data_IF_665028315478
#
_entry.id   IF_665028315478
#
_cell.length_a   1.000
_cell.length_b   1.000
_cell.length_c   1.000
_cell.angle_alpha   90.00
_cell.angle_beta   90.00
_cell.angle_gamma   90.00
#
_symmetry.space_group_name_H-M   'P 1'
#
loop_
_entity.id
_entity.type
_entity.pdbx_description
1 polymer ?
#
# COMPACT_ATOMS: atom_id res chain seq x y z
N UNK A 1 -12.49 53.01 59.10
CA UNK A 1 -11.45 51.89 58.38
C UNK A 1 -11.93 51.89 57.31
N UNK A 2 -11.50 52.46 56.33
CA UNK A 2 -11.44 53.11 54.84
C UNK A 2 -10.68 51.78 53.97
N UNK A 3 -11.10 50.57 53.81
CA UNK A 3 -10.29 50.08 52.60
C UNK A 3 -10.84 50.20 51.75
N UNK A 4 -9.28 50.93 50.98
CA UNK A 4 -9.18 51.27 49.82
C UNK A 4 -9.61 49.81 48.47
N UNK A 5 -10.58 50.29 48.04
CA UNK A 5 -11.00 48.84 47.03
C UNK A 5 -10.13 48.95 45.72
N UNK A 6 -9.22 48.41 45.75
CA UNK A 6 -7.93 48.31 44.49
C UNK A 6 -8.70 47.66 43.37
N UNK A 7 -9.56 48.18 42.68
CA UNK A 7 -10.32 47.75 41.40
C UNK A 7 -9.74 47.94 40.44
N UNK A 8 -8.49 48.57 40.23
CA UNK A 8 -7.15 48.86 38.79
C UNK A 8 -6.64 47.30 39.16
N UNK A 9 -5.98 46.76 40.02
CA UNK A 9 -5.07 46.16 40.53
C UNK A 9 -5.65 44.67 39.72
N UNK A 10 -6.82 44.78 40.27
CA UNK A 10 -7.57 42.93 39.66
C UNK A 10 -7.66 42.67 38.00
N UNK A 11 -7.97 44.16 37.36
CA UNK A 11 -8.26 44.02 36.22
C UNK A 11 -7.27 43.64 35.22
N UNK A 12 -5.97 44.39 36.11
CA UNK A 12 -4.80 43.71 35.36
C UNK A 12 -4.44 42.17 35.28
N UNK A 13 -4.64 41.51 36.34
CA UNK A 13 -4.44 40.32 36.68
C UNK A 13 -5.58 39.50 35.43
N UNK A 14 -6.69 39.60 35.86
CA UNK A 14 -7.96 39.46 34.84
C UNK A 14 -7.16 39.45 33.65
N UNK A 15 -6.77 40.63 32.73
CA UNK A 15 -6.35 40.71 31.31
C UNK A 15 -5.29 39.97 31.31
N UNK A 16 -4.29 39.56 32.60
CA UNK A 16 -3.14 38.73 32.04
C UNK A 16 -3.50 37.20 31.75
N UNK A 17 -4.49 37.19 33.13
CA UNK A 17 -5.25 35.67 32.45
C UNK A 17 -5.79 35.49 31.90
N UNK A 18 -6.54 36.23 30.73
CA UNK A 18 -7.32 36.12 29.70
C UNK A 18 -6.18 35.96 28.76
N UNK A 19 -5.19 36.76 28.56
CA UNK A 19 -4.06 36.32 27.57
C UNK A 19 -3.39 35.61 27.76
N UNK A 20 -2.96 34.69 28.92
CA UNK A 20 -2.11 33.43 28.85
C UNK A 20 -3.21 32.38 28.33
N UNK A 21 -4.24 31.91 28.49
CA UNK A 21 -5.69 31.27 28.13
C UNK A 21 -5.89 31.29 26.86
N UNK A 22 -5.69 32.77 26.29
CA UNK A 22 -5.96 33.18 24.57
C UNK A 22 -4.35 32.17 23.48
N UNK A 23 -3.26 32.92 24.52
CA UNK A 23 -1.95 32.31 24.13
C UNK A 23 -1.92 30.55 24.18
N UNK A 24 -2.54 29.83 25.22
CA UNK A 24 -2.58 28.87 25.27
C UNK A 24 -3.30 27.82 24.47
N UNK A 25 -4.11 28.58 24.20
CA UNK A 25 -5.21 27.68 23.10
C UNK A 25 -4.91 28.01 21.63
N UNK A 26 -4.49 29.37 21.19
CA UNK A 26 -3.65 29.44 19.77
C UNK A 26 -2.64 28.66 19.43
N UNK A 27 -2.05 28.14 20.73
CA UNK A 27 -0.13 27.37 20.75
C UNK A 27 -0.90 25.94 20.23
N UNK A 28 -2.46 25.45 21.43
CA UNK A 28 -2.95 23.97 21.25
C UNK A 28 -3.46 23.66 19.86
N UNK A 29 -4.24 24.75 19.59
CA UNK A 29 -4.86 25.00 17.85
C UNK A 29 -3.82 24.53 16.73
N UNK A 30 -2.73 25.29 17.06
CA UNK A 30 -1.42 25.28 15.96
C UNK A 30 -1.34 23.93 15.52
N UNK A 31 -0.50 23.23 17.21
CA UNK A 31 -0.17 22.02 17.24
C UNK A 31 -1.12 20.61 16.56
N UNK A 32 -2.24 20.61 16.97
CA UNK A 32 -3.45 19.98 16.14
C UNK A 32 -3.40 20.44 14.92
N UNK A 33 -3.30 21.48 13.92
CA UNK A 33 -3.05 21.55 13.02
C UNK A 33 -1.99 21.03 12.09
N UNK A 34 -1.10 21.02 12.49
CA UNK A 34 0.02 20.69 11.77
C UNK A 34 0.40 19.05 12.37
N UNK A 35 0.24 18.63 13.05
CA UNK A 35 -0.46 17.16 13.63
C UNK A 35 -1.25 16.37 12.68
N UNK A 36 -2.25 16.98 11.98
CA UNK A 36 -3.36 16.57 11.26
C UNK A 36 -2.58 16.56 9.96
N UNK A 37 -2.37 17.48 9.62
CA UNK A 37 -1.45 17.64 8.26
C UNK A 37 -0.36 17.02 7.92
N UNK A 38 0.73 16.21 9.02
CA UNK A 38 1.47 15.33 9.19
C UNK A 38 0.47 13.74 8.89
N UNK A 39 -0.56 13.68 9.62
CA UNK A 39 -1.42 12.20 9.55
C UNK A 39 -2.37 12.19 8.32
N UNK A 40 -2.42 13.16 7.46
CA UNK A 40 -3.15 13.46 6.17
C UNK A 40 -2.53 13.14 5.71
N UNK A 41 -1.05 13.18 5.11
CA UNK A 41 0.16 12.55 4.14
C UNK A 41 -0.02 11.50 4.40
N UNK A 42 0.50 10.98 5.77
CA UNK A 42 1.35 10.07 6.07
C UNK A 42 -0.45 8.62 5.51
N UNK A 43 -1.33 9.09 5.75
CA UNK A 43 -2.64 8.26 5.50
C UNK A 43 -2.69 8.33 3.70
N UNK A 44 -2.72 9.27 2.99
CA UNK A 44 -2.68 9.36 1.39
C UNK A 44 -1.41 8.18 1.40
N UNK A 45 -0.11 8.88 1.51
CA UNK A 45 0.74 7.50 1.34
C UNK A 45 0.57 6.65 1.51
N UNK A 46 0.02 5.74 2.06
CA UNK A 46 -0.64 4.74 3.05
C UNK A 46 -1.21 4.33 2.25
N UNK A 47 -3.00 4.83 1.32
CA UNK A 47 -3.58 4.52 0.36
C UNK A 47 -3.36 4.54 -0.98
N UNK A 48 -2.21 5.55 -1.61
CA UNK A 48 -1.35 5.54 -2.75
C UNK A 48 -0.95 3.75 -2.66
N UNK A 49 0.40 3.39 -1.92
CA UNK A 49 1.05 2.40 -1.64
C UNK A 49 0.20 1.35 -1.68
N UNK A 50 -1.47 1.25 -1.50
CA UNK A 50 -2.03 0.16 -1.43
C UNK A 50 -2.67 0.57 -2.77
N UNK A 51 -3.07 1.30 -3.93
CA UNK A 51 -3.94 1.28 -4.97
C UNK A 51 -2.27 0.42 -5.57
N UNK A 52 -1.45 0.83 -5.26
CA UNK A 52 -0.20 0.52 -6.21
C UNK A 52 0.01 -1.15 -6.26
N UNK A 53 -0.19 -1.62 -4.89
CA UNK A 53 -0.39 -3.09 -4.97
C UNK A 53 -1.48 -3.69 -5.70
N UNK A 54 -2.46 -2.59 -5.47
CA UNK A 54 -3.58 -3.49 -6.29
C UNK A 54 -3.39 -3.43 -7.59
N UNK A 55 -2.80 -2.49 -8.15
CA UNK A 55 -2.91 -2.40 -9.64
C UNK A 55 -1.82 -3.34 -9.74
N UNK A 56 -0.59 -3.49 -9.51
CA UNK A 56 -0.10 -4.65 -9.36
C UNK A 56 -0.11 -6.02 -9.32
N UNK A 57 -1.21 -6.23 -8.71
CA UNK A 57 -2.28 -7.21 -8.72
C UNK A 57 -2.37 -7.75 -10.26
N UNK A 58 -3.36 -6.87 -10.44
CA UNK A 58 -4.10 -6.79 -12.08
C UNK A 58 -3.24 -7.42 -12.84
N UNK A 59 -2.22 -6.25 -12.98
CA UNK A 59 -0.89 -6.23 -13.63
C UNK A 59 -0.44 -7.55 -13.76
N UNK A 60 0.04 -8.29 -13.08
CA UNK A 60 0.47 -9.67 -13.13
C UNK A 60 -0.66 -10.67 -13.60
N UNK A 61 -2.01 -10.55 -12.97
CA UNK A 61 -2.69 -11.49 -13.26
C UNK A 61 -2.84 -11.20 -14.73
N UNK A 62 -3.29 -10.22 -15.22
CA UNK A 62 -3.46 -10.27 -16.69
C UNK A 62 -1.92 -10.90 -17.65
N UNK A 63 -0.77 -10.24 -16.62
CA UNK A 63 0.63 -11.23 -17.47
C UNK A 63 0.64 -12.74 -17.01
N UNK A 64 -0.18 -13.41 -16.29
CA UNK A 64 -0.15 -14.43 -15.80
C UNK A 64 -1.09 -15.31 -17.34
N UNK A 65 -2.25 -14.43 -17.04
CA UNK A 65 -3.43 -15.02 -18.02
C UNK A 65 -2.97 -15.08 -19.28
N UNK A 66 -2.14 -13.55 -20.29
CA UNK A 66 -1.93 -13.87 -21.27
C UNK A 66 -0.80 -14.83 -21.67
N UNK A 67 0.23 -15.28 -20.94
CA UNK A 67 1.34 -16.32 -20.63
C UNK A 67 0.33 -17.47 -20.85
N UNK A 68 -0.90 -17.77 -20.07
CA UNK A 68 -1.19 -19.17 -20.05
C UNK A 68 -2.04 -19.29 -21.22
N UNK A 69 -2.79 -18.26 -21.94
CA UNK A 69 -3.65 -18.17 -23.35
C UNK A 69 -2.48 -18.57 -24.52
N UNK A 70 -1.16 -17.77 -24.30
CA UNK A 70 -0.29 -18.16 -25.79
C UNK A 70 0.41 -19.61 -25.12
N UNK A 71 0.09 -20.13 -24.28
CA UNK A 71 0.85 -21.44 -24.05
C UNK A 71 0.32 -22.43 -24.83
N UNK A 72 1.22 -23.36 -25.26
CA UNK A 72 0.82 -25.09 -26.21
C UNK A 72 0.03 -26.19 -24.98
N UNK A 73 -0.96 -26.79 -25.59
CA UNK A 73 -1.79 -27.98 -25.41
C UNK A 73 -1.18 -28.42 -24.39
N UNK A 74 -0.19 -28.38 -23.73
CA UNK A 74 0.87 -29.20 -22.86
C UNK A 74 1.20 -28.41 -21.79
N UNK A 75 0.75 -27.62 -20.47
CA UNK A 75 1.19 -26.67 -20.09
C UNK A 75 1.90 -27.49 -18.24
N UNK A 76 3.48 -27.87 -18.53
CA UNK A 76 3.80 -28.43 -17.51
C UNK A 76 4.31 -27.34 -16.44
N UNK A 77 4.08 -27.34 -14.54
CA UNK A 77 4.81 -26.66 -13.43
C UNK A 77 6.56 -26.48 -13.93
N UNK A 78 6.97 -26.98 -14.84
CA UNK A 78 8.57 -26.38 -15.30
C UNK A 78 8.17 -25.36 -16.31
N UNK A 79 7.63 -25.24 -17.22
CA UNK A 79 7.29 -24.29 -18.45
C UNK A 79 6.61 -23.18 -17.49
N UNK A 80 5.30 -23.42 -16.92
CA UNK A 80 5.20 -22.16 -15.87
C UNK A 80 6.31 -20.95 -14.68
N UNK A 81 7.14 -21.97 -14.11
CA UNK A 81 8.00 -21.73 -13.25
C UNK A 81 9.10 -21.11 -14.54
N UNK A 82 9.24 -21.10 -15.63
CA UNK A 82 10.33 -20.99 -16.91
C UNK A 82 9.59 -19.11 -17.25
N UNK A 83 8.44 -19.32 -17.67
CA UNK A 83 7.87 -18.25 -18.15
C UNK A 83 7.37 -17.18 -17.09
N UNK A 84 6.95 -17.78 -16.08
CA UNK A 84 6.98 -16.80 -14.99
C UNK A 84 7.45 -16.01 -14.03
N UNK A 85 9.11 -16.53 -14.06
CA UNK A 85 10.88 -15.87 -13.94
C UNK A 85 10.66 -14.30 -14.94
N UNK A 86 9.52 -12.87 -14.62
CA UNK A 86 10.16 -12.09 -15.15
C UNK A 86 11.18 -11.52 -14.17
N UNK A 87 11.51 -10.74 -14.94
CA UNK A 87 13.12 -9.45 -14.40
C UNK A 87 12.06 -8.83 -13.11
N UNK A 88 10.26 -8.69 -12.56
CA UNK A 88 10.25 -8.65 -11.68
C UNK A 88 10.08 -9.33 -9.98
N UNK A 89 10.43 -10.66 -10.56
CA UNK A 89 10.66 -11.64 -9.74
C UNK A 89 11.83 -11.94 -9.06
N UNK A 90 13.22 -11.45 -9.61
CA UNK A 90 14.58 -10.97 -9.23
C UNK A 90 15.01 -10.27 -8.79
N UNK A 91 14.71 -8.97 -8.96
CA UNK A 91 14.66 -7.36 -8.85
C UNK A 91 14.63 -6.73 -7.46
N UNK A 92 15.69 -7.04 -6.74
CA UNK A 92 15.54 -6.49 -5.06
C UNK A 92 14.88 -4.79 -5.71
N UNK A 93 14.95 -4.23 -6.45
CA UNK A 93 14.60 -3.01 -6.45
C UNK A 93 12.88 -2.88 -7.02
N UNK A 94 12.66 -3.60 -7.52
CA UNK A 94 11.03 -3.50 -8.18
C UNK A 94 11.16 -2.64 -9.26
N UNK A 95 9.84 -2.76 -9.74
CA UNK A 95 9.23 -1.88 -10.93
C UNK A 95 8.40 -0.80 -10.14
N UNK A 96 9.73 0.48 -10.82
CA UNK A 96 9.16 2.18 -10.25
C UNK A 96 8.52 2.41 -11.54
N UNK A 97 7.05 2.95 -11.00
CA UNK A 97 5.95 3.63 -11.55
C UNK A 97 6.63 4.95 -12.08
N UNK A 98 6.97 5.47 -11.03
CA UNK A 98 7.52 6.97 -11.19
C UNK A 98 8.71 7.41 -10.32
N UNK A 99 9.78 7.77 -11.00
CA UNK A 99 11.31 7.88 -10.59
C UNK A 99 10.85 9.06 -9.73
N UNK A 100 10.07 10.50 -10.02
CA UNK A 100 9.75 11.43 -9.10
C UNK A 100 8.88 11.17 -7.30
N UNK A 101 8.56 10.29 -7.85
CA UNK A 101 6.95 10.02 -6.22
C UNK A 101 7.80 9.26 -5.23
N UNK A 102 9.18 8.62 -5.90
CA UNK A 102 10.05 7.53 -4.78
C UNK A 102 8.38 6.03 -5.08
N UNK A 103 7.76 6.09 -6.13
CA UNK A 103 6.43 5.15 -6.04
C UNK A 103 7.03 3.53 -6.98
N UNK A 104 7.23 2.71 -6.08
CA UNK A 104 7.27 1.65 -6.63
C UNK A 104 6.52 0.25 -6.09
N UNK A 105 6.38 -0.77 -6.92
CA UNK A 105 6.09 -1.84 -6.34
C UNK A 105 6.95 -3.18 -7.11
N UNK A 106 6.87 -4.39 -6.35
CA UNK A 106 7.40 -5.37 -6.27
C UNK A 106 6.55 -6.89 -6.08
N UNK A 107 6.93 -7.82 -6.95
CA UNK A 107 6.11 -8.59 -6.96
C UNK A 107 7.04 -10.01 -6.65
N UNK A 108 6.69 -11.00 -5.62
CA UNK A 108 7.36 -11.77 -4.55
C UNK A 108 6.75 -13.13 -4.93
N UNK A 109 7.17 -13.93 -5.89
CA UNK A 109 6.71 -15.47 -6.03
C UNK A 109 6.71 -16.26 -4.48
N UNK A 110 5.62 -16.53 -3.85
CA UNK A 110 5.97 -17.67 -2.57
C UNK A 110 5.92 -18.58 -3.65
N UNK A 111 4.70 -19.12 -3.77
CA UNK A 111 4.93 -20.76 -4.33
C UNK A 111 4.26 -21.14 -5.66
N UNK A 112 4.63 -22.14 -6.29
CA UNK A 112 3.63 -22.51 -7.03
C UNK A 112 3.65 -24.09 -6.97
N UNK A 113 2.23 -24.13 -6.79
CA UNK A 113 1.78 -26.06 -6.56
C UNK A 113 0.54 -26.34 -7.42
N UNK A 114 0.85 -27.40 -7.60
CA UNK A 114 -0.27 -28.60 -8.54
C UNK A 114 -1.29 -29.54 -7.51
N UNK A 115 -2.37 -29.19 -7.87
CA UNK A 115 -3.61 -29.39 -7.04
C UNK A 115 -3.77 -31.02 -7.21
N UNK A 116 -3.37 -32.04 -6.75
CA UNK A 116 -3.47 -33.52 -7.24
C UNK A 116 -4.68 -33.81 -7.35
N UNK A 117 -4.85 -34.42 -8.47
CA UNK A 117 -5.87 -34.96 -9.52
C UNK A 117 -6.35 -34.26 -10.15
N UNK A 118 -6.01 -32.81 -10.58
CA UNK A 118 -7.12 -32.00 -11.37
C UNK A 118 -5.82 -31.24 -12.00
N UNK A 119 -5.76 -31.08 -13.33
CA UNK A 119 -5.17 -30.08 -13.64
C UNK A 119 -5.25 -28.35 -13.62
N UNK A 120 -5.07 -28.26 -12.22
CA UNK A 120 -4.79 -27.07 -11.43
C UNK A 120 -3.12 -26.58 -11.37
N UNK A 121 -3.30 -24.99 -10.88
CA UNK A 121 -1.92 -24.81 -10.52
C UNK A 121 -2.60 -23.94 -9.89
N UNK A 122 -1.86 -23.36 -8.31
CA UNK A 122 -2.42 -22.48 -7.73
C UNK A 122 -0.84 -21.53 -7.31
N UNK A 123 -1.16 -20.16 -7.98
CA UNK A 123 0.39 -19.55 -7.67
C UNK A 123 -0.15 -18.70 -6.86
N UNK A 124 0.90 -18.79 -5.82
CA UNK A 124 1.02 -17.55 -4.56
C UNK A 124 1.85 -16.42 -4.63
N UNK A 125 1.54 -15.36 -4.45
CA UNK A 125 2.70 -14.31 -4.56
C UNK A 125 2.14 -13.04 -3.86
N UNK A 126 3.34 -12.65 -3.77
CA UNK A 126 3.52 -11.13 -2.51
C UNK A 126 3.35 -9.86 -3.26
N UNK A 127 2.66 -8.97 -3.26
CA UNK A 127 2.64 -7.88 -3.92
C UNK A 127 2.99 -6.89 -2.68
N UNK A 128 4.11 -5.84 -3.16
CA UNK A 128 4.53 -4.80 -2.45
C UNK A 128 4.56 -3.79 -3.04
N UNK A 129 3.89 -2.38 -2.52
CA UNK A 129 3.39 -0.97 -3.12
C UNK A 129 4.25 -0.14 -2.35
N UNK A 130 5.22 0.63 -2.55
CA UNK A 130 6.16 1.33 -1.33
C UNK A 130 6.08 2.94 -2.26
N UNK A 131 5.38 4.06 -1.38
CA UNK A 131 5.69 5.29 -1.75
C UNK A 131 6.03 5.78 -0.11
N UNK A 132 7.40 6.57 -0.73
CA UNK A 132 8.62 7.11 0.08
C UNK A 132 9.13 6.06 1.36
N UNK A 133 8.00 6.14 2.77
CA UNK A 133 8.44 5.06 3.68
C UNK A 133 7.64 4.32 3.89
N UNK A 134 6.27 4.60 3.13
CA UNK A 134 5.14 3.86 3.85
C UNK A 134 4.97 2.23 2.67
N UNK A 135 4.75 1.34 3.19
CA UNK A 135 4.74 -0.14 2.59
C UNK A 135 3.83 -0.47 2.32
N UNK A 136 2.78 -0.71 1.43
CA UNK A 136 1.51 -1.65 1.56
C UNK A 136 1.96 -2.89 1.14
N UNK A 137 1.80 -4.20 2.20
CA UNK A 137 1.87 -5.58 1.17
C UNK A 137 0.05 -6.61 0.97
N UNK A 138 0.07 -6.89 -0.24
CA UNK A 138 -1.24 -7.70 -0.51
C UNK A 138 -0.52 -9.14 -1.17
N UNK A 139 -0.84 -10.11 0.05
CA UNK A 139 -0.96 -11.21 -0.41
C UNK A 139 -2.23 -12.05 -0.85
N UNK A 140 -1.74 -12.53 -2.56
CA UNK A 140 -2.97 -12.83 -3.37
C UNK A 140 -2.31 -14.16 -4.16
N UNK A 141 -3.55 -15.13 -4.49
CA UNK A 141 -3.23 -16.32 -5.04
C UNK A 141 -3.81 -16.35 -6.58
N UNK A 142 -3.50 -16.67 -7.39
CA UNK A 142 -4.21 -17.23 -9.07
C UNK A 142 -4.46 -18.47 -9.51
N UNK A 143 -5.29 -18.55 -9.32
CA UNK A 143 -6.05 -20.44 -9.34
C UNK A 143 -6.00 -20.41 -11.78
N UNK A 144 -5.27 -21.27 -11.88
CA UNK A 144 -4.83 -21.00 -13.08
C UNK A 144 -5.49 -23.13 -13.32
N UNK A 145 -6.68 -23.03 -14.16
CA UNK A 145 -7.14 -24.73 -14.49
C UNK A 145 -7.12 -24.69 -16.07
N UNK A 146 -6.25 -25.93 -16.40
CA UNK A 146 -6.25 -25.98 -17.73
C UNK A 146 -7.33 -26.94 -18.23
N UNK A 147 -8.12 -26.54 -18.90
CA UNK A 147 -8.99 -27.03 -19.88
C UNK A 147 -8.25 -27.90 -21.40
N UNK A 148 -8.17 -29.20 -20.53
CA UNK A 148 -7.68 -30.49 -21.96
C UNK A 148 -9.05 -30.38 -22.56
N UNK A 149 -9.03 -29.69 -23.66
CA UNK A 149 -10.10 -30.22 -24.89
C UNK A 149 -10.07 -31.47 -25.17
N UNK A 150 -10.82 -32.29 -24.56
CA UNK A 150 -10.36 -33.88 -25.29
C UNK A 150 -10.50 -34.14 -26.76
N UNK A 151 -10.31 -33.48 -27.79
CA UNK A 151 -10.74 -33.84 -29.21
C UNK A 151 -11.30 -35.12 -28.93
N UNK A 152 -12.35 -35.43 -28.90
CA UNK A 152 -13.30 -36.78 -29.32
C UNK A 152 -13.25 -36.89 -30.83
N UNK A 153 -12.12 -37.42 -31.54
CA UNK A 153 -12.12 -38.23 -32.80
C UNK A 153 -13.67 -38.61 -33.41
#
# INVERSE_FOLDING_TARGET
>A
MNRLKNENGSTLIIVLLVLVIFTISVSLLSFQINNMSAQFKKTEAVIEAKHLADMGEEYYKAYVNKKVQDAPDSVDLTFLKDQLKTPFMSSEEGMKIDSESNSSFKIRPLEISKVEGVDIFIIEYEIIGTVGTEVAVNNSKIEIKIETEIVIN
#
